data_IF_299854512691
#
_entry.id   IF_299854512691
#
_cell.length_a   1.000
_cell.length_b   1.000
_cell.length_c   1.000
_cell.angle_alpha   90.00
_cell.angle_beta   90.00
_cell.angle_gamma   90.00
#
_symmetry.space_group_name_H-M   'P 1'
#
loop_
_entity.id
_entity.type
_entity.pdbx_description
1 polymer ?
#
# COMPACT_ATOMS: atom_id res chain seq x y z
N UNK A 1 20.03 -14.64 -6.99
CA UNK A 1 19.73 -13.20 -6.04
C UNK A 1 18.71 -12.34 -6.83
N UNK A 2 16.78 -11.75 -6.15
CA UNK A 2 15.54 -11.38 -7.00
C UNK A 2 16.73 -9.93 -7.19
N UNK A 3 16.72 -9.09 -8.18
CA UNK A 3 16.94 -7.61 -8.31
C UNK A 3 15.78 -7.11 -9.25
N UNK A 4 15.71 -5.87 -8.90
CA UNK A 4 15.29 -4.52 -10.13
C UNK A 4 16.10 -3.79 -10.53
N UNK A 5 16.44 -3.87 -11.95
CA UNK A 5 17.50 -2.61 -12.37
C UNK A 5 16.24 -2.01 -13.55
N UNK A 6 17.06 -0.36 -13.39
CA UNK A 6 16.42 0.33 -14.35
C UNK A 6 17.60 1.00 -14.57
N UNK A 7 17.76 1.38 -16.51
CA UNK A 7 18.53 1.46 -17.17
C UNK A 7 18.59 2.93 -17.84
N UNK A 8 18.95 3.61 -17.34
CA UNK A 8 18.76 4.91 -18.70
C UNK A 8 17.17 5.32 -18.82
N UNK A 9 16.34 4.79 -17.97
CA UNK A 9 15.02 4.65 -17.75
C UNK A 9 14.25 6.06 -17.95
N UNK A 10 13.50 6.41 -19.58
CA UNK A 10 12.29 7.41 -19.58
C UNK A 10 10.62 7.02 -19.43
N UNK A 11 10.03 7.22 -18.19
CA UNK A 11 9.03 6.72 -17.88
C UNK A 11 7.93 8.16 -18.20
N UNK A 12 6.81 7.79 -18.70
CA UNK A 12 5.38 9.08 -19.04
C UNK A 12 4.72 8.81 -18.04
N UNK A 13 5.08 10.29 -17.11
CA UNK A 13 3.77 10.36 -16.11
C UNK A 13 2.72 11.23 -16.48
N UNK A 14 2.59 11.91 -17.83
CA UNK A 14 1.39 12.16 -18.85
C UNK A 14 1.61 13.21 -20.33
N UNK A 15 1.12 13.05 -21.08
CA UNK A 15 0.82 13.52 -22.25
C UNK A 15 1.99 14.78 -22.67
N UNK A 16 2.82 15.50 -21.47
CA UNK A 16 3.57 16.24 -21.46
C UNK A 16 4.94 16.30 -20.27
N UNK A 17 5.11 15.30 -19.83
CA UNK A 17 5.74 15.15 -18.61
C UNK A 17 6.17 13.67 -19.08
N UNK A 18 7.59 13.37 -18.21
CA UNK A 18 8.58 12.21 -18.31
C UNK A 18 8.98 12.14 -16.88
N UNK A 19 9.52 11.04 -16.69
CA UNK A 19 10.53 11.03 -15.57
C UNK A 19 11.82 10.54 -15.75
N UNK A 20 12.65 10.61 -15.37
CA UNK A 20 14.23 10.29 -16.54
C UNK A 20 14.60 9.85 -14.93
N UNK A 21 15.09 8.41 -14.85
CA UNK A 21 16.19 7.34 -14.12
C UNK A 21 17.24 6.80 -14.85
N UNK A 22 18.73 7.60 -14.70
CA UNK A 22 19.51 7.01 -15.34
C UNK A 22 20.14 5.65 -14.59
N UNK A 23 20.24 5.32 -13.51
CA UNK A 23 20.66 4.41 -12.95
C UNK A 23 19.86 3.83 -12.14
N UNK A 24 19.30 2.86 -11.74
CA UNK A 24 18.90 2.40 -10.37
C UNK A 24 19.03 1.02 -10.13
N UNK A 25 19.65 0.52 -8.93
CA UNK A 25 19.46 -1.17 -8.95
C UNK A 25 18.87 -1.50 -7.36
N UNK A 26 18.15 -2.31 -7.36
CA UNK A 26 17.56 -2.70 -5.76
C UNK A 26 17.88 -4.26 -5.40
N UNK A 27 18.34 -4.76 -4.70
CA UNK A 27 18.23 -6.14 -4.70
C UNK A 27 17.73 -6.75 -3.43
N UNK A 28 17.20 -7.81 -3.85
CA UNK A 28 16.37 -8.65 -2.45
C UNK A 28 17.31 -8.42 -1.19
N UNK A 29 16.64 -8.05 -0.30
CA UNK A 29 16.94 -7.77 0.91
C UNK A 29 17.81 -6.23 1.43
N UNK A 30 17.48 -5.92 0.16
CA UNK A 30 17.48 -4.17 0.89
C UNK A 30 16.27 -3.37 0.88
N UNK A 31 16.58 -2.71 1.83
CA UNK A 31 15.87 -1.70 2.38
C UNK A 31 16.51 -0.25 2.13
N UNK A 32 15.67 0.62 1.46
CA UNK A 32 16.02 2.17 0.51
C UNK A 32 14.92 3.07 0.90
N UNK A 33 14.77 4.27 1.17
CA UNK A 33 14.52 5.28 1.56
C UNK A 33 14.54 6.49 0.50
N UNK A 34 13.33 6.70 0.10
CA UNK A 34 13.84 7.80 -0.92
C UNK A 34 13.56 9.44 -0.28
N UNK A 35 13.89 10.30 -0.04
CA UNK A 35 13.28 11.28 1.01
C UNK A 35 13.45 12.47 -0.32
N UNK A 36 12.70 13.45 -0.07
CA UNK A 36 12.49 14.90 -0.67
C UNK A 36 11.48 15.22 -0.82
N UNK A 37 11.27 16.75 -1.26
CA UNK A 37 10.13 17.33 -0.62
C UNK A 37 9.21 17.01 -1.72
N UNK A 38 7.52 17.37 -1.22
CA UNK A 38 6.75 17.14 -1.80
C UNK A 38 6.68 17.98 -3.76
N UNK A 39 5.88 16.94 -4.30
CA UNK A 39 6.40 17.37 -5.81
C UNK A 39 7.78 16.78 -6.61
N UNK A 40 8.74 16.75 -5.84
CA UNK A 40 9.85 15.82 -6.05
C UNK A 40 10.36 15.04 -6.97
N UNK A 41 8.66 13.93 -7.05
CA UNK A 41 8.57 13.02 -8.19
C UNK A 41 8.95 11.67 -7.48
N UNK A 42 8.36 11.72 -5.76
CA UNK A 42 8.88 10.38 -5.14
C UNK A 42 7.62 9.69 -5.58
N UNK A 43 6.51 9.91 -5.55
CA UNK A 43 5.10 9.02 -6.10
C UNK A 43 5.25 8.30 -7.69
N UNK A 44 6.36 9.40 -8.44
CA UNK A 44 6.50 8.47 -10.15
C UNK A 44 7.45 8.08 -9.59
N UNK A 45 8.70 7.95 -8.49
CA UNK A 45 9.93 6.69 -8.82
C UNK A 45 8.74 5.41 -8.45
N UNK A 46 7.88 5.70 -7.61
CA UNK A 46 7.30 4.31 -6.65
C UNK A 46 6.72 3.79 -7.66
N UNK A 47 5.93 4.55 -8.75
CA UNK A 47 5.03 3.88 -9.75
C UNK A 47 6.00 3.33 -10.31
N UNK A 48 6.88 3.72 -10.75
CA UNK A 48 7.96 3.43 -12.04
C UNK A 48 8.52 2.05 -11.25
N UNK A 49 9.21 2.18 -10.31
CA UNK A 49 9.92 1.06 -9.78
C UNK A 49 8.63 -0.50 -9.55
N UNK A 50 6.92 -0.08 -9.75
CA UNK A 50 6.35 -1.26 -9.08
C UNK A 50 5.83 -1.31 -10.87
N UNK A 51 6.03 -0.76 -12.27
CA UNK A 51 5.91 -1.16 -13.58
C UNK A 51 4.60 -0.52 -13.93
N UNK A 52 4.01 0.60 -13.60
CA UNK A 52 2.77 1.28 -13.40
C UNK A 52 2.58 2.22 -14.69
N UNK A 53 4.56 2.57 -14.66
CA UNK A 53 4.37 3.71 -15.73
C UNK A 53 4.73 2.82 -17.60
N UNK A 54 4.16 3.42 -17.86
CA UNK A 54 4.90 3.26 -19.86
C UNK A 54 6.51 3.74 -19.65
N UNK A 55 7.68 2.93 -20.25
CA UNK A 55 8.15 2.91 -20.29
C UNK A 55 8.73 3.35 -21.87
N UNK A 56 9.58 4.44 -21.97
CA UNK A 56 9.38 4.93 -23.28
C UNK A 56 10.72 4.96 -23.96
N UNK A 57 11.58 4.98 -23.47
CA UNK A 57 13.31 4.58 -23.79
C UNK A 57 14.24 3.73 -22.39
N UNK A 58 15.01 3.61 -22.57
CA UNK A 58 15.95 2.57 -21.59
C UNK A 58 15.58 0.91 -21.44
N UNK A 59 15.81 0.61 -20.32
CA UNK A 59 15.84 -0.66 -19.97
C UNK A 59 14.84 -0.53 -17.83
N UNK A 60 14.00 -1.52 -18.05
CA UNK A 60 13.96 -2.17 -16.90
C UNK A 60 13.29 -3.31 -16.68
N UNK A 61 13.83 -3.77 -15.54
CA UNK A 61 14.33 -5.68 -15.41
C UNK A 61 14.30 -5.79 -14.25
N UNK A 62 13.05 -6.41 -14.20
CA UNK A 62 12.32 -7.35 -12.81
C UNK A 62 12.80 -8.81 -12.33
N UNK A 63 13.37 -9.35 -11.64
CA UNK A 63 13.73 -10.63 -10.93
C UNK A 63 12.48 -10.87 -9.87
N UNK A 64 11.34 -9.69 -8.90
CA UNK A 64 11.00 -9.87 -8.29
C UNK A 64 9.40 -10.51 -9.09
N UNK A 65 9.14 -11.26 -8.58
CA UNK A 65 7.15 -11.75 -8.90
C UNK A 65 6.72 -11.24 -8.47
N UNK A 66 6.41 -11.15 -7.31
CA UNK A 66 5.22 -10.32 -6.53
C UNK A 66 5.49 -8.75 -6.24
N UNK A 67 5.36 -8.02 -6.85
CA UNK A 67 5.58 -6.63 -6.49
C UNK A 67 4.53 -5.71 -5.58
N UNK A 68 4.21 -5.31 -4.83
CA UNK A 68 3.34 -4.36 -3.99
C UNK A 68 3.25 -3.13 -4.12
N UNK A 69 2.63 -2.00 -4.46
CA UNK A 69 2.72 -0.65 -4.22
C UNK A 69 2.01 -0.04 -3.22
N UNK A 70 1.84 0.22 -2.37
CA UNK A 70 0.73 1.25 -1.22
C UNK A 70 0.56 2.89 -1.52
N UNK A 71 0.21 3.40 -1.76
CA UNK A 71 -0.03 4.94 -1.51
C UNK A 71 -1.55 4.79 -0.92
N UNK A 72 -0.92 6.66 -0.33
CA UNK A 72 -2.45 7.29 0.51
C UNK A 72 -3.68 7.40 -0.34
N UNK A 73 -3.07 7.34 -1.46
CA UNK A 73 -4.49 7.58 -2.60
C UNK A 73 -5.39 6.29 -2.26
N UNK A 74 -5.17 4.98 -2.62
CA UNK A 74 -5.51 3.76 -2.85
C UNK A 74 -6.33 3.40 -1.27
N UNK A 75 -5.61 4.00 -0.07
CA UNK A 75 -5.84 4.40 1.42
C UNK A 75 -7.76 5.11 1.21
N UNK A 76 -7.26 6.30 0.75
CA UNK A 76 -8.68 7.22 0.67
C UNK A 76 -9.68 6.79 -0.21
N UNK A 77 -9.31 6.02 -1.57
CA UNK A 77 -10.09 4.87 -2.05
C UNK A 77 -10.82 4.49 -1.34
N UNK A 78 -10.53 3.55 -0.61
CA UNK A 78 -10.82 2.24 -0.16
C UNK A 78 -11.66 2.46 0.78
N UNK A 79 -11.44 3.87 1.83
CA UNK A 79 -12.26 4.17 2.59
C UNK A 79 -14.01 5.15 2.11
N UNK A 80 -13.43 5.57 0.88
CA UNK A 80 -14.82 6.28 0.33
C UNK A 80 -15.30 5.11 -0.31
N UNK A 81 -15.16 4.21 -0.89
CA UNK A 81 -15.53 3.04 -1.21
C UNK A 81 -16.58 2.16 0.31
N UNK A 82 -16.26 2.11 1.04
CA UNK A 82 -16.81 1.48 1.62
C UNK A 82 -18.13 2.72 2.47
N UNK A 83 -17.41 3.56 2.87
CA UNK A 83 -18.87 4.57 2.58
C UNK A 83 -20.09 4.78 1.81
N UNK A 84 -19.32 4.92 1.04
CA UNK A 84 -20.65 4.32 -0.63
C UNK A 84 -21.25 3.29 -0.52
N UNK A 85 -20.57 2.08 -0.42
CA UNK A 85 -21.08 0.87 -0.58
C UNK A 85 -22.43 0.62 0.79
N UNK A 86 -22.08 1.34 1.80
CA UNK A 86 -22.45 0.83 3.18
C UNK A 86 -22.79 2.08 4.35
N UNK A 87 -23.95 3.14 3.25
CA UNK A 87 -24.43 4.33 3.45
C UNK A 87 -25.52 3.81 4.37
N UNK A 88 -25.23 4.21 5.82
CA UNK A 88 -25.46 3.85 6.81
C UNK A 88 -26.63 4.55 7.53
N UNK A 89 -26.64 6.06 6.94
CA UNK A 89 -27.78 6.92 7.09
C UNK A 89 -28.90 6.77 6.58
N UNK A 90 -29.02 5.87 5.58
CA UNK A 90 -30.19 5.32 5.11
C UNK A 90 -30.71 4.47 6.09
N UNK A 91 -30.10 3.78 7.12
CA UNK A 91 -30.59 2.38 7.95
C UNK A 91 -32.15 2.63 8.18
N UNK A 92 -32.69 2.28 8.30
CA UNK A 92 -33.94 2.08 8.90
C UNK A 92 -33.46 1.75 10.98
N UNK A 93 -34.40 1.76 11.49
CA UNK A 93 -34.61 1.38 12.62
C UNK A 93 -34.29 0.03 12.68
N UNK A 94 -33.87 -1.00 13.22
CA UNK A 94 -33.54 -2.28 13.24
C UNK A 94 -32.67 -3.06 11.85
N UNK A 95 -32.22 -2.22 11.16
CA UNK A 95 -31.34 -2.68 10.71
C UNK A 95 -29.82 -2.80 10.57
N UNK A 96 -29.02 -3.70 10.20
CA UNK A 96 -28.12 -4.04 10.33
C UNK A 96 -27.03 -3.11 10.13
N UNK A 97 -25.95 -2.89 10.17
CA UNK A 97 -24.54 -2.66 9.72
C UNK A 97 -23.94 -3.39 8.14
N UNK A 98 -24.29 -3.44 7.37
CA UNK A 98 -23.66 -4.35 6.26
C UNK A 98 -22.05 -4.39 6.03
N UNK A 99 -21.16 -2.79 6.46
CA UNK A 99 -19.67 -2.68 6.21
C UNK A 99 -19.02 -3.95 6.47
N UNK A 100 -18.03 -3.96 5.14
CA UNK A 100 -17.04 -5.27 6.35
C UNK A 100 -16.17 -4.89 7.29
N UNK A 101 -15.68 -6.29 8.17
CA UNK A 101 -15.28 -5.83 9.04
C UNK A 101 -13.48 -5.44 8.77
N UNK A 102 -12.84 -5.38 9.49
CA UNK A 102 -10.87 -5.33 9.55
C UNK A 102 -10.81 -6.83 9.11
N UNK A 103 -10.67 -7.42 9.34
CA UNK A 103 -10.63 -9.39 9.00
C UNK A 103 -10.53 -8.95 7.27
N UNK A 104 -12.17 -8.96 7.40
CA UNK A 104 -12.88 -8.88 5.85
C UNK A 104 -12.06 -8.70 4.76
N UNK A 105 -11.41 -7.13 5.19
CA UNK A 105 -10.65 -5.95 4.43
C UNK A 105 -9.64 -6.61 4.50
N UNK A 106 -8.63 -7.16 5.37
CA UNK A 106 -7.35 -8.03 5.22
C UNK A 106 -7.39 -9.58 4.38
N UNK A 107 -8.22 -9.79 4.67
CA UNK A 107 -8.32 -11.45 3.70
C UNK A 107 -9.46 -11.12 2.21
N UNK A 108 -9.42 -9.95 1.97
CA UNK A 108 -10.44 -9.44 0.39
C UNK A 108 -9.58 -10.20 -0.66
N UNK A 109 -8.52 -9.97 -0.54
CA UNK A 109 -7.73 -11.30 -1.64
C UNK A 109 -7.10 -12.32 -1.31
N UNK A 110 -6.63 -12.89 0.13
CA UNK A 110 -5.99 -14.03 0.48
C UNK A 110 -6.86 -14.37 1.25
N UNK A 111 -7.78 -15.20 1.64
CA UNK A 111 -8.38 -15.94 2.58
C UNK A 111 -7.23 -17.05 3.33
N UNK A 112 -6.54 -16.34 4.42
CA UNK A 112 -5.48 -17.38 5.52
C UNK A 112 -5.82 -16.75 7.11
N UNK A 113 -6.56 -17.13 7.74
CA UNK A 113 -7.29 -16.67 8.82
C UNK A 113 -6.17 -17.03 9.58
N UNK A 114 -5.27 -17.68 9.65
CA UNK A 114 -4.20 -17.89 10.87
C UNK A 114 -2.65 -16.54 10.54
N UNK A 115 -3.19 -16.77 8.90
CA UNK A 115 -1.83 -15.13 8.81
C UNK A 115 -2.09 -14.32 8.86
N UNK A 116 -3.40 -13.83 8.48
CA UNK A 116 -4.53 -12.50 9.33
C UNK A 116 -4.04 -12.11 10.61
N UNK A 117 -4.25 -13.34 11.26
CA UNK A 117 -4.22 -13.16 12.78
C UNK A 117 -2.91 -12.87 13.36
N UNK A 118 -1.90 -13.48 12.81
CA UNK A 118 -0.35 -13.49 12.99
C UNK A 118 0.30 -11.68 12.38
N UNK A 119 -0.43 -11.20 11.04
CA UNK A 119 -0.09 -10.02 11.22
C UNK A 119 -0.87 -8.98 11.93
N UNK A 120 -1.87 -9.26 12.02
CA UNK A 120 -2.62 -8.05 13.31
C UNK A 120 -2.55 -7.81 14.61
N UNK A 121 -1.43 -9.09 15.02
CA UNK A 121 -0.53 -9.53 16.12
C UNK A 121 0.77 -8.36 15.76
N UNK A 122 1.39 -8.57 14.78
CA UNK A 122 2.65 -7.76 14.84
C UNK A 122 2.33 -6.13 14.61
N UNK A 123 1.09 -5.82 14.48
CA UNK A 123 0.49 -4.60 13.37
C UNK A 123 -0.15 -3.94 14.86
N UNK A 124 -0.77 -4.76 16.17
CA UNK A 124 -1.08 -4.30 17.11
C UNK A 124 -2.87 -4.01 16.81
N UNK A 125 -3.12 -4.93 15.96
CA UNK A 125 -4.57 -4.64 15.31
C UNK A 125 -5.33 -5.59 15.64
N UNK A 126 -5.46 -6.85 16.23
CA UNK A 126 -6.13 -7.58 17.22
C UNK A 126 -7.49 -7.65 17.47
N UNK A 127 -7.54 -6.54 18.19
CA UNK A 127 -8.57 -6.32 19.02
C UNK A 127 -9.81 -5.08 17.65
N UNK A 128 -9.10 -4.82 16.82
CA UNK A 128 -10.13 -4.12 15.36
C UNK A 128 -10.51 -5.09 15.13
N UNK A 129 -9.98 -6.33 14.68
CA UNK A 129 -10.38 -7.49 13.44
C UNK A 129 -12.14 -7.70 13.38
N UNK A 130 -13.10 -7.48 14.24
CA UNK A 130 -14.06 -7.71 14.20
C UNK A 130 -14.98 -6.30 13.90
N UNK A 131 -14.27 -5.35 14.30
CA UNK A 131 -14.53 -3.86 14.13
C UNK A 131 -15.11 -3.49 12.58
N UNK A 132 -15.95 -2.84 12.10
CA UNK A 132 -16.33 -2.07 10.74
C UNK A 132 -14.89 -1.60 10.23
N UNK A 133 -14.54 -1.76 9.41
CA UNK A 133 -13.51 -0.92 8.80
C UNK A 133 -13.54 0.67 8.40
N UNK A 134 -14.74 1.05 7.95
CA UNK A 134 -15.25 2.75 8.28
C UNK A 134 -15.03 2.93 9.55
N UNK A 135 -14.97 2.51 10.44
CA UNK A 135 -14.73 3.15 11.96
C UNK A 135 -13.75 3.57 13.01
N UNK A 136 -12.79 2.80 11.90
CA UNK A 136 -10.90 3.18 12.16
C UNK A 136 -10.89 4.55 12.16
N UNK A 137 -9.72 4.69 12.87
CA UNK A 137 -8.76 5.82 12.55
C UNK A 137 -8.21 5.79 11.43
N UNK A 138 -7.54 7.55 11.33
CA UNK A 138 -6.71 6.87 9.66
C UNK A 138 -5.22 5.90 10.17
N UNK A 139 -4.99 5.89 11.07
CA UNK A 139 -3.71 4.67 12.04
C UNK A 139 -3.93 3.66 11.49
N UNK A 140 -5.36 3.29 12.22
CA UNK A 140 -5.81 1.72 12.08
C UNK A 140 -6.06 1.44 10.61
N UNK A 141 -6.64 2.11 10.28
CA UNK A 141 -6.82 2.10 8.28
C UNK A 141 -5.21 1.86 7.85
N UNK A 142 -4.44 2.51 8.02
CA UNK A 142 -3.36 2.14 6.97
C UNK A 142 -2.35 0.75 7.47
N UNK A 143 -2.50 0.36 9.08
CA UNK A 143 -2.51 -0.72 9.22
C UNK A 143 -2.93 -1.95 8.88
N UNK A 144 -4.26 -1.89 8.63
CA UNK A 144 -5.35 -2.33 8.49
C UNK A 144 -4.89 -2.58 6.56
N UNK A 145 -4.18 -1.79 5.73
CA UNK A 145 -3.98 -2.09 4.46
C UNK A 145 -2.30 -2.60 4.55
N UNK A 146 -1.81 -2.62 5.14
CA UNK A 146 -0.09 -2.84 5.48
C UNK A 146 -0.06 -4.29 5.57
N UNK A 147 -1.37 -5.17 6.66
CA UNK A 147 -1.54 -6.41 6.34
C UNK A 147 -2.43 -6.69 5.57
N UNK A 148 -3.39 -6.69 4.81
CA UNK A 148 -3.70 -6.46 3.81
C UNK A 148 -2.73 -6.71 2.61
N UNK A 149 -1.69 -6.00 2.28
CA UNK A 149 -0.97 -6.02 1.59
C UNK A 149 0.51 -7.11 1.39
N UNK A 150 0.55 -7.42 2.91
CA UNK A 150 1.48 -8.62 3.63
C UNK A 150 0.79 -10.07 3.57
N UNK A 151 -0.39 -9.79 3.27
CA UNK A 151 -0.87 -11.41 2.60
C UNK A 151 -1.24 -11.86 1.80
N UNK A 152 -0.42 -11.38 0.68
CA UNK A 152 0.17 -12.02 -0.24
C UNK A 152 1.41 -11.72 -0.36
N UNK A 153 1.78 -12.06 0.28
CA UNK A 153 3.67 -12.12 0.89
C UNK A 153 4.50 -11.91 -0.32
N UNK A 154 4.39 -10.37 -0.92
CA UNK A 154 5.32 -9.67 -1.46
C UNK A 154 6.62 -9.42 -1.72
N UNK A 155 7.20 -10.03 -2.79
CA UNK A 155 8.59 -10.23 -2.68
C UNK A 155 9.88 -8.42 -3.16
N UNK A 156 8.56 -7.72 -3.21
CA UNK A 156 9.04 -6.26 -3.55
C UNK A 156 7.89 -5.41 -2.41
N UNK A 157 7.62 -4.83 -1.66
CA UNK A 157 7.09 -3.83 -0.69
C UNK A 157 7.31 -2.87 -1.04
N UNK A 158 6.56 -1.61 -1.74
CA UNK A 158 6.73 -0.15 -2.04
C UNK A 158 5.74 0.63 -1.35
N UNK A 159 6.23 1.77 -0.28
CA UNK A 159 4.82 2.12 0.38
C UNK A 159 5.52 3.64 0.10
N UNK A 160 4.19 4.32 -0.80
CA UNK A 160 3.98 5.53 -0.73
C UNK A 160 3.65 6.56 -0.13
N UNK A 161 4.22 7.49 0.93
CA UNK A 161 3.66 7.82 1.66
C UNK A 161 3.29 7.21 3.05
N UNK A 162 4.59 6.26 3.53
CA UNK A 162 4.19 5.29 4.53
C UNK A 162 3.86 6.12 6.32
N UNK A 163 3.80 7.23 6.42
CA UNK A 163 4.27 8.12 7.43
C UNK A 163 3.21 9.10 7.86
N UNK A 164 2.31 9.17 6.76
CA UNK A 164 1.76 10.12 6.34
C UNK A 164 0.44 9.86 7.56
N UNK A 165 0.22 10.52 8.61
CA UNK A 165 -1.38 10.40 9.62
C UNK A 165 -0.99 9.27 10.32
N UNK A 166 0.39 8.83 10.62
CA UNK A 166 1.10 8.06 11.37
C UNK A 166 1.67 8.54 13.03
N UNK A 167 0.93 7.77 14.31
CA UNK A 167 1.47 8.13 15.45
C UNK A 167 3.07 8.06 15.00
N UNK A 168 3.51 8.51 16.47
CA UNK A 168 4.97 8.27 16.87
C UNK A 168 5.22 6.58 16.69
N UNK A 169 4.77 5.74 17.61
CA UNK A 169 4.58 4.00 17.91
C UNK A 169 4.42 3.94 17.21
N UNK A 170 3.59 4.07 15.80
CA UNK A 170 3.07 3.00 14.36
C UNK A 170 4.07 3.90 13.41
N UNK A 171 4.27 4.87 13.63
CA UNK A 171 5.94 4.99 12.39
C UNK A 171 7.45 3.93 13.13
N UNK A 172 7.76 3.84 14.42
CA UNK A 172 8.55 3.31 14.59
C UNK A 172 8.02 1.62 14.20
N UNK A 173 7.32 0.97 14.39
CA UNK A 173 6.74 -0.53 13.72
C UNK A 173 6.94 -0.47 12.54
N UNK A 174 6.93 0.37 12.14
CA UNK A 174 7.06 0.35 10.29
C UNK A 174 8.25 0.23 9.46
N UNK A 175 9.49 1.36 10.67
CA UNK A 175 11.05 1.29 10.03
C UNK A 175 11.62 0.12 10.31
N UNK A 176 10.98 -1.06 11.95
CA UNK A 176 11.83 -1.94 11.96
C UNK A 176 11.46 -3.22 10.86
#
# INVERSE_FOLDING_TARGET
>A
MSSLQILQGTFRLSDTKTLQLPQLTLNAGDSWAFVGSNGSGKSALARALAGELPLLKGERQSQFSHITRLSFEQLQKLVSDEWQRNNTDMLGPGEDDTGRTTAEIIQDEVKDAPRCMQLAQQFGITALLDRRFKYLSTGETRKTLLCQALMSEPDLLILDEPFDGLDVASRQQLAE
#
